data_IF_456991353129
#
_entry.id   IF_456991353129
#
_cell.length_a   1.000
_cell.length_b   1.000
_cell.length_c   1.000
_cell.angle_alpha   90.00
_cell.angle_beta   90.00
_cell.angle_gamma   90.00
#
_symmetry.space_group_name_H-M   'P 1'
#
loop_
_entity.id
_entity.type
_entity.pdbx_description
1 polymer ?
#
# COMPACT_ATOMS: atom_id res chain seq x y z
N UNK A 1 42.11 17.56 -39.89
CA UNK A 1 41.88 16.01 -39.53
C UNK A 1 40.52 16.50 -38.62
N UNK A 2 39.55 16.31 -39.46
CA UNK A 2 37.96 16.18 -39.18
C UNK A 2 37.81 14.85 -38.22
N UNK A 3 36.64 14.70 -37.43
CA UNK A 3 35.95 13.15 -37.24
C UNK A 3 36.46 12.22 -36.08
N UNK A 4 35.74 11.98 -35.23
CA UNK A 4 34.24 11.77 -34.81
C UNK A 4 34.38 10.96 -33.29
N UNK A 5 33.63 11.30 -32.54
CA UNK A 5 32.53 10.86 -31.33
C UNK A 5 32.89 9.27 -31.51
N UNK A 6 33.00 8.51 -29.81
CA UNK A 6 31.98 7.84 -29.70
C UNK A 6 32.17 8.06 -28.03
N UNK A 7 30.44 8.87 -27.93
CA UNK A 7 30.01 8.97 -27.01
C UNK A 7 29.24 7.88 -26.17
N UNK A 8 29.62 7.11 -25.36
CA UNK A 8 29.56 5.80 -25.14
C UNK A 8 27.94 6.47 -24.50
N UNK A 9 27.20 5.97 -25.48
CA UNK A 9 25.60 5.76 -25.08
C UNK A 9 25.47 4.63 -23.75
N UNK A 10 25.52 5.62 -22.48
CA UNK A 10 24.68 4.94 -21.47
C UNK A 10 23.37 5.04 -21.68
N UNK A 11 22.75 3.83 -22.30
CA UNK A 11 21.47 3.40 -22.52
C UNK A 11 20.53 3.46 -20.91
N UNK A 12 19.47 4.46 -21.16
CA UNK A 12 18.49 4.23 -19.92
C UNK A 12 18.49 2.96 -19.49
N UNK A 13 18.84 2.27 -18.23
CA UNK A 13 18.75 0.69 -17.25
C UNK A 13 17.06 0.63 -17.54
N UNK A 14 16.71 -0.21 -17.36
CA UNK A 14 15.24 -0.46 -17.06
C UNK A 14 15.28 -0.36 -15.88
N UNK A 15 14.22 -0.05 -15.43
CA UNK A 15 13.68 0.20 -13.96
C UNK A 15 14.12 -0.70 -13.35
N UNK A 16 14.08 -1.26 -11.85
CA UNK A 16 13.54 -2.79 -11.12
C UNK A 16 12.37 -3.15 -11.09
N UNK A 17 11.03 -2.27 -11.60
CA UNK A 17 9.69 -2.91 -11.70
C UNK A 17 9.51 -3.20 -13.33
N UNK A 18 9.68 -4.43 -13.14
CA UNK A 18 9.26 -4.89 -14.71
C UNK A 18 8.01 -5.61 -14.24
N UNK A 19 7.37 -6.61 -15.17
CA UNK A 19 6.05 -7.21 -15.07
C UNK A 19 5.51 -7.56 -13.84
N UNK A 20 6.59 -8.77 -13.41
CA UNK A 20 6.52 -9.66 -12.22
C UNK A 20 6.87 -8.73 -11.07
N UNK A 21 7.68 -8.13 -11.18
CA UNK A 21 7.81 -7.11 -9.68
C UNK A 21 6.21 -6.14 -9.89
N UNK A 22 6.19 -5.75 -10.56
CA UNK A 22 4.48 -4.99 -10.06
C UNK A 22 3.70 -5.83 -9.93
N UNK A 23 3.56 -7.16 -10.67
CA UNK A 23 2.22 -7.70 -9.74
C UNK A 23 2.47 -8.26 -7.92
N UNK A 24 4.28 -8.62 -8.56
CA UNK A 24 4.36 -8.76 -6.76
C UNK A 24 4.15 -7.18 -5.55
N UNK A 25 4.44 -6.29 -6.17
CA UNK A 25 3.64 -5.08 -5.17
C UNK A 25 2.55 -4.90 -5.40
N UNK A 26 1.54 -5.43 -6.71
CA UNK A 26 0.26 -5.50 -6.40
C UNK A 26 -0.66 -6.47 -5.52
N UNK A 27 0.34 -7.59 -5.39
CA UNK A 27 -0.23 -8.56 -4.62
C UNK A 27 0.03 -8.02 -2.81
N UNK A 28 1.30 -7.43 -2.69
CA UNK A 28 1.23 -6.88 -1.43
C UNK A 28 0.20 -5.96 -1.27
N UNK A 29 0.01 -4.95 -1.74
CA UNK A 29 -1.03 -3.88 -1.70
C UNK A 29 -2.23 -4.54 -1.79
N UNK A 30 -2.68 -5.53 -2.37
CA UNK A 30 -3.68 -6.28 -2.76
C UNK A 30 -4.17 -6.93 -0.92
N UNK A 31 -3.19 -7.59 -0.25
CA UNK A 31 -3.40 -8.08 0.71
C UNK A 31 -3.24 -7.19 1.75
N UNK A 32 -2.54 -5.61 2.05
CA UNK A 32 -2.72 -4.59 3.06
C UNK A 32 -3.79 -4.02 3.04
N UNK A 33 -4.52 -3.71 1.36
CA UNK A 33 -5.77 -3.11 1.28
C UNK A 33 -7.15 -4.64 1.71
N UNK A 34 -6.75 -5.03 2.20
CA UNK A 34 -7.88 -6.66 2.28
C UNK A 34 -8.71 -6.65 1.03
N UNK A 35 -8.38 -6.78 -0.15
CA UNK A 35 -9.06 -6.38 -1.45
C UNK A 35 -9.05 -8.03 -1.81
N UNK A 36 -9.56 -9.14 -1.11
CA UNK A 36 -9.83 -10.33 -1.88
C UNK A 36 -10.19 -10.66 -3.23
N UNK A 37 -11.08 -9.74 -3.85
CA UNK A 37 -11.31 -9.60 -5.66
C UNK A 37 -9.76 -9.71 -6.00
N UNK A 38 -8.88 -8.59 -5.73
CA UNK A 38 -7.52 -8.07 -6.29
C UNK A 38 -6.75 -9.13 -6.25
N UNK A 39 -6.32 -10.05 -5.30
CA UNK A 39 -5.81 -11.03 -4.72
C UNK A 39 -5.71 -12.43 -5.77
N UNK A 40 -7.18 -12.57 -5.64
CA UNK A 40 -7.82 -13.84 -7.04
C UNK A 40 -7.20 -13.36 -8.34
N UNK A 41 -7.49 -12.08 -8.52
CA UNK A 41 -6.76 -12.07 -10.07
C UNK A 41 -5.61 -11.91 -10.24
N UNK A 42 -4.63 -11.18 -9.52
CA UNK A 42 -3.23 -11.02 -9.65
C UNK A 42 -2.58 -12.08 -9.10
N UNK A 43 -3.30 -13.56 -8.38
CA UNK A 43 -2.02 -14.51 -8.13
C UNK A 43 -2.40 -15.32 -9.58
N UNK A 44 -2.91 -15.72 -10.29
CA UNK A 44 -2.87 -16.35 -11.31
C UNK A 44 -1.87 -15.33 -12.35
N UNK A 45 -2.44 -14.35 -12.42
CA UNK A 45 -0.95 -13.52 -13.24
C UNK A 45 0.38 -13.36 -12.96
N UNK A 46 0.40 -13.75 -11.21
CA UNK A 46 2.09 -13.80 -11.20
C UNK A 46 2.40 -15.39 -11.79
N UNK A 47 1.48 -16.12 -11.87
CA UNK A 47 2.50 -17.43 -12.15
C UNK A 47 2.60 -17.55 -14.05
N UNK A 48 1.52 -17.06 -13.97
CA UNK A 48 1.73 -16.62 -15.96
C UNK A 48 2.93 -15.95 -15.72
N UNK A 49 3.26 -15.04 -15.55
CA UNK A 49 4.81 -13.91 -15.11
C UNK A 49 5.83 -15.06 -14.82
N UNK A 50 6.12 -16.28 -14.17
CA UNK A 50 6.80 -17.08 -13.74
C UNK A 50 7.34 -16.35 -12.47
N UNK A 51 6.11 -16.13 -11.81
CA UNK A 51 6.81 -15.80 -10.05
C UNK A 51 6.70 -17.06 -9.64
N UNK A 52 7.86 -16.85 -8.16
CA UNK A 52 8.05 -18.46 -7.93
C UNK A 52 6.77 -18.39 -6.56
N UNK A 53 6.12 -19.94 -6.04
CA UNK A 53 5.58 -19.49 -5.20
C UNK A 53 5.89 -18.95 -3.76
N UNK A 54 7.16 -19.07 -3.50
CA UNK A 54 7.92 -18.43 -2.55
C UNK A 54 7.79 -16.69 -2.86
N UNK A 55 8.24 -16.41 -4.07
CA UNK A 55 8.23 -14.72 -4.15
C UNK A 55 6.71 -13.89 -4.02
N UNK A 56 5.69 -15.37 -4.03
CA UNK A 56 3.86 -14.65 -3.98
C UNK A 56 4.08 -14.55 -2.85
N UNK A 57 4.46 -15.74 -1.88
CA UNK A 57 4.29 -15.87 -0.54
C UNK A 57 5.26 -14.77 0.27
N UNK A 58 6.20 -13.94 -0.17
CA UNK A 58 7.00 -13.37 0.34
C UNK A 58 5.78 -11.72 0.34
N UNK A 59 5.60 -12.21 -0.94
CA UNK A 59 5.03 -10.30 -1.31
C UNK A 59 3.70 -10.44 -0.20
N UNK A 60 2.97 -11.71 -0.40
CA UNK A 60 1.30 -11.37 0.74
C UNK A 60 1.62 -11.26 2.18
N UNK A 61 2.95 -12.12 2.69
CA UNK A 61 3.58 -11.97 3.96
C UNK A 61 3.77 -10.55 4.18
N UNK A 62 4.49 -9.65 3.46
CA UNK A 62 5.00 -8.57 3.83
C UNK A 62 3.78 -7.74 3.22
N UNK A 63 2.84 -7.93 2.72
CA UNK A 63 1.34 -6.85 2.68
C UNK A 63 0.97 -7.32 4.09
N UNK A 64 0.97 -8.58 4.84
CA UNK A 64 0.13 -8.75 6.05
C UNK A 64 0.87 -7.87 6.98
N UNK A 65 2.39 -7.79 6.92
CA UNK A 65 2.85 -7.19 8.10
C UNK A 65 2.64 -5.95 8.39
N UNK A 66 2.48 -5.00 7.00
CA UNK A 66 2.25 -3.69 6.75
C UNK A 66 1.10 -3.22 7.53
N UNK A 67 -0.43 -3.95 6.53
CA UNK A 67 -1.21 -4.10 7.70
C UNK A 67 -1.55 -4.05 8.75
N UNK A 68 -1.06 -4.88 9.72
CA UNK A 68 -1.13 -5.37 11.19
C UNK A 68 -0.41 -4.55 11.77
N UNK A 69 1.36 -3.75 11.30
CA UNK A 69 1.67 -2.63 11.49
C UNK A 69 0.81 -1.41 12.23
N UNK A 70 0.60 -1.50 10.86
CA UNK A 70 -0.57 0.25 10.81
C UNK A 70 -1.66 -0.12 12.14
N UNK A 71 -2.01 -1.14 11.83
CA UNK A 71 -3.33 -1.36 12.96
C UNK A 71 -3.20 -1.12 14.38
N UNK A 72 -2.02 -2.02 14.67
CA UNK A 72 -1.10 -2.16 16.09
C UNK A 72 -0.72 -0.47 16.58
N UNK A 73 -0.09 0.17 14.81
CA UNK A 73 0.09 1.77 15.73
C UNK A 73 -1.06 2.53 16.33
N UNK A 74 -2.05 2.26 15.44
CA UNK A 74 -4.09 2.88 15.67
C UNK A 74 -4.30 2.40 16.96
N UNK A 75 -3.78 0.91 17.47
CA UNK A 75 -4.50 0.46 18.46
C UNK A 75 -4.17 1.50 19.69
N UNK A 76 -2.31 1.39 19.80
CA UNK A 76 -1.58 2.25 20.58
C UNK A 76 -2.06 3.99 21.17
N UNK A 77 -2.30 4.40 19.79
CA UNK A 77 -2.71 5.85 19.48
C UNK A 77 -4.31 5.77 20.31
N UNK A 78 -5.21 4.62 20.48
CA UNK A 78 -6.28 4.12 20.45
C UNK A 78 -6.35 4.46 22.11
N UNK A 79 -5.61 3.57 22.80
CA UNK A 79 -5.34 3.47 23.58
C UNK A 79 -5.37 4.65 24.87
N UNK A 80 -4.23 5.46 24.63
CA UNK A 80 -3.82 6.70 24.96
C UNK A 80 -4.58 7.53 24.93
N UNK A 81 -4.98 8.02 23.54
CA UNK A 81 -6.55 9.27 23.50
C UNK A 81 -7.80 8.97 24.15
N UNK A 82 -8.14 7.39 24.09
CA UNK A 82 -9.37 7.23 24.55
C UNK A 82 -9.92 6.18 25.97
N UNK A 83 -8.08 6.09 26.41
CA UNK A 83 -8.23 5.09 27.55
C UNK A 83 -8.68 3.72 27.51
N UNK A 84 -8.72 3.00 26.34
CA UNK A 84 -9.29 1.86 25.82
C UNK A 84 -7.98 0.66 26.23
N UNK A 85 -7.93 -0.57 26.30
CA UNK A 85 -7.19 -1.37 26.26
C UNK A 85 -7.11 -2.52 24.91
N UNK A 86 -6.98 -2.04 23.77
CA UNK A 86 -7.09 -2.70 22.08
C UNK A 86 -5.78 -2.46 21.76
N UNK A 87 -4.36 -2.29 22.65
CA UNK A 87 -3.02 -2.79 22.10
C UNK A 87 -2.73 -4.26 22.78
N UNK A 88 -2.56 -5.43 22.22
CA UNK A 88 -1.97 -6.48 22.62
C UNK A 88 -0.58 -6.32 22.92
N UNK A 89 0.31 -7.66 22.66
CA UNK A 89 1.91 -7.61 23.41
C UNK A 89 2.50 -6.55 21.64
N UNK A 90 3.08 -5.73 22.33
CA UNK A 90 3.62 -4.83 21.09
C UNK A 90 4.46 -5.92 20.00
N UNK A 91 3.77 -5.55 18.89
CA UNK A 91 4.46 -5.95 17.54
C UNK A 91 5.87 -5.91 17.50
N UNK A 92 6.98 -6.30 17.16
CA UNK A 92 8.19 -6.18 16.75
C UNK A 92 7.83 -5.50 16.07
N UNK A 93 8.96 -4.25 16.50
CA UNK A 93 9.71 -3.06 15.23
C UNK A 93 10.72 -3.60 14.51
N UNK A 94 10.26 -4.83 13.81
CA UNK A 94 11.32 -5.36 12.55
C UNK A 94 10.32 -4.93 11.02
N UNK A 95 10.92 -4.34 10.40
CA UNK A 95 10.48 -4.20 9.01
C UNK A 95 11.22 -5.61 8.00
N UNK A 96 10.47 -6.40 7.24
CA UNK A 96 10.70 -7.57 6.64
C UNK A 96 12.20 -7.66 5.92
N UNK A 97 12.82 -6.18 6.07
CA UNK A 97 13.83 -6.20 5.01
C UNK A 97 14.96 -5.97 5.99
N UNK A 98 14.85 -6.06 7.68
CA UNK A 98 15.77 -4.95 8.61
C UNK A 98 16.92 -6.20 8.53
N UNK A 99 16.70 -7.43 8.27
CA UNK A 99 17.68 -8.93 8.36
C UNK A 99 18.40 -9.17 6.86
N UNK A 100 17.63 -8.55 5.90
CA UNK A 100 18.27 -8.96 4.34
C UNK A 100 19.67 -8.00 3.89
N UNK A 101 20.06 -8.98 3.16
CA UNK A 101 21.04 -8.33 2.34
C UNK A 101 20.99 -7.31 1.48
N UNK A 102 21.15 -5.72 1.14
CA UNK A 102 20.70 -5.26 0.42
C UNK A 102 20.89 -5.02 -1.41
N UNK A 103 20.55 -6.62 -1.53
CA UNK A 103 20.66 -6.85 -2.87
C UNK A 103 19.65 -6.24 -3.56
N UNK A 104 18.99 -6.69 -5.17
CA UNK A 104 18.12 -6.78 -5.79
C UNK A 104 16.93 -7.58 -5.14
N UNK A 105 16.93 -8.70 -4.34
CA UNK A 105 15.81 -9.01 -3.38
C UNK A 105 15.55 -8.27 -2.29
N UNK A 106 16.37 -7.75 -1.81
CA UNK A 106 15.49 -5.92 -0.78
C UNK A 106 15.14 -5.32 -1.40
N UNK A 107 15.60 -4.94 -2.48
CA UNK A 107 14.79 -3.99 -3.10
C UNK A 107 13.52 -4.06 -3.51
N UNK A 108 13.28 -5.01 -4.18
CA UNK A 108 11.88 -5.55 -4.19
C UNK A 108 10.77 -5.89 -3.48
N UNK A 109 11.57 -6.49 -2.40
CA UNK A 109 10.68 -6.63 -1.09
C UNK A 109 10.07 -5.14 -0.69
N UNK A 110 11.10 -4.35 -0.57
CA UNK A 110 10.68 -2.93 0.04
C UNK A 110 10.01 -2.31 -1.15
N UNK A 111 10.35 -2.22 -2.33
CA UNK A 111 9.25 -1.77 -2.76
C UNK A 111 7.46 -2.52 -2.28
N UNK A 112 7.59 -3.57 -2.49
CA UNK A 112 6.32 -3.95 -1.91
C UNK A 112 5.63 -3.37 -0.74
N UNK A 113 6.52 -3.29 0.21
CA UNK A 113 6.55 -2.79 1.60
C UNK A 113 5.97 -1.31 1.33
N UNK A 114 6.31 -0.78 0.08
CA UNK A 114 6.38 0.64 -0.18
C UNK A 114 4.58 0.66 -0.69
N UNK A 115 4.46 -0.14 -1.52
CA UNK A 115 3.18 0.28 -2.15
C UNK A 115 1.72 -0.53 -1.18
N UNK A 116 2.45 -1.61 0.16
CA UNK A 116 1.52 -2.38 0.74
C UNK A 116 1.57 -0.85 1.87
N UNK A 117 1.90 0.21 2.41
CA UNK A 117 2.08 1.18 2.67
C UNK A 117 0.66 2.19 2.64
N UNK A 118 0.99 2.24 1.35
CA UNK A 118 0.04 3.27 0.65
C UNK A 118 -1.39 2.60 0.70
N UNK A 119 -1.17 1.44 0.50
CA UNK A 119 -2.74 0.94 0.01
C UNK A 119 -3.13 0.42 2.01
N UNK A 120 -2.48 0.42 2.63
CA UNK A 120 -2.51 0.70 4.34
C UNK A 120 -2.95 1.48 5.01
N UNK A 121 -3.01 2.37 3.86
CA UNK A 121 -2.61 4.33 4.51
C UNK A 121 -1.75 4.35 5.74
N UNK A 122 -0.51 3.58 5.90
CA UNK A 122 0.28 3.51 6.91
C UNK A 122 1.75 4.06 6.56
N UNK A 123 0.89 5.72 7.08
CA UNK A 123 1.81 6.86 6.99
C UNK A 123 3.69 6.53 7.84
N UNK A 124 3.37 5.97 8.80
CA UNK A 124 4.72 5.61 9.88
C UNK A 124 5.15 4.57 9.15
N UNK A 125 4.49 3.40 8.23
CA UNK A 125 5.43 2.64 7.44
C UNK A 125 6.31 3.06 6.36
N UNK A 126 5.47 4.31 5.23
CA UNK A 126 6.23 5.04 4.38
C UNK A 126 7.31 5.85 4.77
N UNK A 127 7.29 6.68 5.88
CA UNK A 127 7.88 7.12 6.36
C UNK A 127 9.65 6.44 6.40
N UNK A 128 9.27 5.17 7.13
CA UNK A 128 10.14 4.30 7.19
C UNK A 128 10.99 3.70 5.97
N UNK A 129 10.04 2.93 4.75
CA UNK A 129 10.95 2.66 4.26
C UNK A 129 11.06 3.23 3.05
N UNK A 130 10.72 4.49 2.80
CA UNK A 130 11.20 5.35 1.81
C UNK A 130 12.55 5.65 1.94
N UNK A 131 13.28 6.02 2.95
CA UNK A 131 14.82 6.00 3.10
C UNK A 131 15.66 4.78 2.42
N UNK A 132 14.89 3.51 3.25
CA UNK A 132 15.80 2.58 3.55
C UNK A 132 15.92 2.27 1.79
N UNK A 133 14.46 2.46 1.15
CA UNK A 133 14.59 2.43 -0.36
C UNK A 133 16.11 3.32 -1.43
N UNK A 134 15.81 4.92 -1.15
CA UNK A 134 16.91 5.61 -1.36
C UNK A 134 18.56 5.14 -0.87
N UNK A 135 18.47 4.80 0.23
CA UNK A 135 20.14 3.91 0.84
C UNK A 135 20.30 2.65 -0.07
N UNK A 136 19.15 2.45 -0.51
CA UNK A 136 19.52 1.11 -1.20
C UNK A 136 19.57 1.33 -3.02
N UNK A 137 19.34 2.99 -3.26
CA UNK A 137 19.59 3.29 -4.61
C UNK A 137 18.93 2.90 -5.44
N UNK A 138 17.31 2.68 -4.93
CA UNK A 138 16.42 2.51 -5.87
C UNK A 138 16.30 3.73 -6.63
N UNK A 139 15.38 3.93 -7.98
CA UNK A 139 14.98 5.24 -8.89
C UNK A 139 13.86 5.65 -8.18
N UNK A 140 13.89 6.81 -8.01
CA UNK A 140 12.61 7.91 -7.55
C UNK A 140 11.49 7.21 -8.66
N UNK A 141 11.41 6.82 -9.74
CA UNK A 141 10.62 6.23 -10.49
C UNK A 141 9.96 4.85 -10.28
N UNK A 142 10.96 4.09 -9.31
CA UNK A 142 10.34 2.61 -9.54
C UNK A 142 9.89 3.07 -8.03
N UNK A 143 10.31 3.64 -7.12
CA UNK A 143 9.45 3.98 -5.65
C UNK A 143 7.94 4.47 -6.06
N UNK A 144 8.21 5.76 -7.30
CA UNK A 144 6.49 6.30 -7.30
C UNK A 144 5.97 5.37 -8.47
N UNK A 145 5.95 4.28 -9.09
CA UNK A 145 4.78 3.41 -9.38
C UNK A 145 5.14 2.47 -8.43
N UNK A 146 5.45 2.16 -7.82
CA UNK A 146 5.03 1.60 -6.77
C UNK A 146 4.03 1.78 -5.75
N UNK A 147 4.34 3.16 -5.06
CA UNK A 147 3.64 3.73 -4.67
C UNK A 147 1.92 4.54 -5.48
N UNK A 148 1.99 4.16 -6.65
CA UNK A 148 0.97 4.57 -7.90
C UNK A 148 -0.15 3.22 -7.78
N UNK A 149 0.96 1.79 -8.34
CA UNK A 149 -0.14 0.90 -7.62
C UNK A 149 -0.37 0.97 -6.46
N UNK A 150 0.14 0.95 -5.45
CA UNK A 150 -0.83 0.51 -3.49
C UNK A 150 -1.63 1.43 -3.45
N UNK A 151 -1.88 2.62 -4.41
CA UNK A 151 -3.05 3.76 -4.51
C UNK A 151 -3.53 3.29 -5.66
N UNK A 152 -3.92 2.44 -6.56
CA UNK A 152 -4.70 1.92 -7.25
C UNK A 152 -5.26 0.87 -6.69
N UNK A 153 -4.48 -0.02 -5.74
CA UNK A 153 -5.02 -1.35 -5.28
C UNK A 153 -6.05 -0.49 -3.68
N UNK A 154 -5.69 0.22 -3.36
CA UNK A 154 -6.31 0.66 -2.28
C UNK A 154 -7.60 1.46 -2.45
N UNK A 155 -8.24 1.98 -3.94
CA UNK A 155 -9.55 2.57 -4.09
C UNK A 155 -10.24 1.09 -4.45
N UNK A 156 -9.69 -0.26 -4.51
CA UNK A 156 -10.86 -0.54 -5.25
C UNK A 156 -11.76 -1.21 -4.17
N UNK A 157 -11.68 -1.79 -3.10
CA UNK A 157 -12.05 -2.56 -2.01
C UNK A 157 -13.35 -1.56 -1.56
N UNK A 158 -12.99 -0.05 -1.72
CA UNK A 158 -14.23 1.10 -1.44
C UNK A 158 -15.18 0.98 -2.68
N UNK A 159 -14.33 0.94 -4.05
CA UNK A 159 -15.64 1.00 -5.28
C UNK A 159 -16.57 -0.17 -5.22
N UNK A 160 -15.76 -1.77 -4.58
CA UNK A 160 -16.71 -2.55 -4.27
C UNK A 160 -17.60 -2.88 -3.63
N UNK A 161 -17.23 -1.91 -2.51
CA UNK A 161 -17.94 -2.04 -1.30
C UNK A 161 -19.09 -0.90 -1.24
N UNK A 162 -19.30 0.02 -1.79
CA UNK A 162 -20.09 1.10 -2.32
C UNK A 162 -21.23 0.27 -3.26
N UNK A 163 -20.91 -0.75 -4.17
CA UNK A 163 -21.64 -1.28 -5.12
C UNK A 163 -22.41 -2.28 -4.38
N UNK A 164 -21.50 -3.13 -3.64
CA UNK A 164 -22.68 -3.82 -2.76
C UNK A 164 -23.33 -3.31 -1.76
N UNK A 165 -23.21 -2.05 -0.90
CA UNK A 165 -24.07 -1.30 -0.12
C UNK A 165 -25.39 -0.51 -0.86
N UNK A 166 -25.22 -0.22 -2.00
CA UNK A 166 -26.25 0.32 -3.21
C UNK A 166 -27.24 -0.27 -3.26
N UNK A 167 -26.52 -2.18 -3.90
CA UNK A 167 -27.58 -3.04 -4.15
C UNK A 167 -28.76 -3.41 -2.67
N UNK A 168 -27.80 -3.79 -1.45
CA UNK A 168 -28.10 -4.40 -0.13
C UNK A 168 -28.94 -3.01 0.84
N UNK A 169 -28.78 -1.68 0.40
CA UNK A 169 -29.76 -0.90 1.74
C UNK A 169 -30.29 0.04 0.42
N UNK A 170 -30.24 -0.18 -1.04
CA UNK A 170 -30.60 0.67 -1.67
C UNK A 170 -30.23 2.32 -1.69
N UNK A 171 -28.97 2.37 -1.23
CA UNK A 171 -28.05 3.59 -1.60
C UNK A 171 -28.13 4.08 -2.81
N UNK A 172 -27.09 5.18 -3.11
CA UNK A 172 -26.60 5.81 -4.24
C UNK A 172 -25.12 6.32 -3.98
N UNK A 173 -24.47 5.35 -2.85
CA UNK A 173 -23.36 5.73 -2.78
C UNK A 173 -22.18 5.24 -4.05
N UNK A 174 -22.18 5.02 -5.23
CA UNK A 174 -21.59 4.52 -5.75
C UNK A 174 -21.59 5.62 -7.37
N UNK A 175 -22.74 6.53 -7.14
CA UNK A 175 -22.73 7.77 -8.08
C UNK A 175 -22.39 9.04 -8.02
N UNK A 176 -21.83 9.03 -6.26
CA UNK A 176 -21.34 10.18 -5.85
C UNK A 176 -19.97 10.60 -5.84
N UNK A 177 -19.48 11.16 -6.66
CA UNK A 177 -18.10 11.93 -6.04
C UNK A 177 -18.15 12.58 -4.47
N UNK A 178 -17.18 12.55 -3.59
CA UNK A 178 -17.29 13.34 -2.25
C UNK A 178 -17.36 14.80 -2.44
N UNK A 179 -18.28 15.30 -2.26
CA UNK A 179 -17.65 17.07 -1.89
C UNK A 179 -18.08 17.38 -0.68
N UNK A 180 -16.08 17.50 -0.30
CA UNK A 180 -15.76 18.19 0.79
C UNK A 180 -16.45 17.56 2.06
N UNK A 181 -15.72 17.10 2.93
CA UNK A 181 -15.03 17.24 4.05
C UNK A 181 -16.43 17.87 5.10
N UNK A 182 -17.49 17.43 5.58
CA UNK A 182 -18.12 17.87 5.65
C UNK A 182 -17.96 16.50 7.35
N UNK A 183 -17.34 16.31 8.72
CA UNK A 183 -18.10 15.43 9.71
C UNK A 183 -19.00 15.29 10.10
N UNK A 184 -19.70 14.26 9.70
CA UNK A 184 -21.32 13.69 9.92
C UNK A 184 -21.53 14.67 11.47
N UNK A 185 -20.81 14.44 11.91
CA UNK A 185 -20.95 15.54 13.84
C UNK A 185 -20.97 16.92 13.70
N UNK A 186 -20.97 17.27 12.60
CA UNK A 186 -21.29 18.87 12.60
C UNK A 186 -22.89 19.33 12.03
N UNK A 187 -23.06 18.00 11.54
CA UNK A 187 -24.46 18.47 11.36
C UNK A 187 -25.37 17.72 12.65
N UNK A 188 -24.61 17.09 13.62
CA UNK A 188 -25.43 16.75 14.92
C UNK A 188 -25.44 17.81 15.97
N UNK A 189 -24.49 18.72 15.91
CA UNK A 189 -24.90 19.82 17.08
C UNK A 189 -25.92 21.19 17.12
N UNK A 190 -26.43 21.00 15.88
CA UNK A 190 -27.60 22.34 15.47
C UNK A 190 -28.91 21.72 15.24
N UNK A 191 -29.07 20.17 16.16
CA UNK A 191 -30.65 20.22 16.63
C UNK A 191 -31.40 20.43 17.81
N UNK A 192 -30.45 20.70 18.77
CA UNK A 192 -30.69 21.08 20.56
C UNK A 192 -30.95 22.49 20.31
N UNK A 193 -32.14 22.46 19.80
CA UNK A 193 -33.25 23.97 19.73
C UNK A 193 -33.99 23.94 21.16
N UNK A 194 -33.20 24.93 22.34
CA UNK A 194 -34.06 24.57 23.63
C UNK A 194 -35.12 25.59 23.43
N UNK A 195 -36.68 24.97 24.08
CA UNK A 195 -37.77 25.45 24.22
C UNK A 195 -37.84 26.15 25.24
N UNK A 196 -38.01 27.86 25.50
CA UNK A 196 -37.87 28.82 26.04
C UNK A 196 -39.60 28.37 26.89
#
# INVERSE_FOLDING_TARGET
MTETKEARNYSIRPGLIDRKVTLLVAAGSAMAANCEACLKKIVPELKDAKATDDEIRRAIVTGQFVKDRGAAIMKELADTLAGTSLAGESAVDLCPGDQMKKDAGYKVMMLIAAGSAMAANCEFCLNRIVPDLIEAGVSEADMRRAVEIGQFVKDKPAAIMKEAADVLTGSKLSGKSPSSEECPADKMKQSSGCCS
#
